data_IF_155257327405
#
_entry.id   IF_155257327405
#
_cell.length_a   1.000
_cell.length_b   1.000
_cell.length_c   1.000
_cell.angle_alpha   90.00
_cell.angle_beta   90.00
_cell.angle_gamma   90.00
#
_symmetry.space_group_name_H-M   'P 1'
#
loop_
_entity.id
_entity.type
_entity.pdbx_description
1 polymer ?
#
# COMPACT_ATOMS: atom_id res chain seq x y z
N UNK A 1 93.48 -8.84 -2.53
CA UNK A 1 92.56 -8.96 -4.20
C UNK A 1 91.13 -8.62 -3.38
N UNK A 2 90.50 -7.78 -4.26
CA UNK A 2 89.30 -7.57 -4.48
C UNK A 2 88.12 -7.93 -3.28
N UNK A 3 87.85 -7.00 -2.70
CA UNK A 3 86.33 -5.42 -3.06
C UNK A 3 85.08 -6.77 -3.45
N UNK A 4 84.21 -6.64 -2.98
CA UNK A 4 83.54 -5.95 -1.28
C UNK A 4 82.02 -5.86 -1.55
N UNK A 5 81.34 -5.25 -0.43
CA UNK A 5 80.10 -5.09 0.11
C UNK A 5 79.05 -4.92 -1.02
N UNK A 6 77.71 -5.26 -0.66
CA UNK A 6 76.78 -4.42 -0.24
C UNK A 6 75.38 -4.13 -1.04
N UNK A 7 74.09 -3.68 -0.50
CA UNK A 7 72.81 -3.70 0.16
C UNK A 7 71.63 -3.34 -0.67
N UNK A 8 70.75 -3.87 0.23
CA UNK A 8 69.42 -2.81 -0.33
C UNK A 8 68.37 -3.22 0.98
N UNK A 9 68.00 -2.37 1.61
CA UNK A 9 66.87 -1.27 1.45
C UNK A 9 65.61 -1.40 1.22
N UNK A 10 64.80 -1.56 2.18
CA UNK A 10 63.49 -0.52 2.72
C UNK A 10 62.85 -0.35 1.34
N UNK A 11 61.82 -0.06 1.35
CA UNK A 11 61.09 1.18 1.09
C UNK A 11 59.62 0.86 1.19
N UNK A 12 58.47 1.69 2.33
CA UNK A 12 57.66 1.29 2.50
C UNK A 12 56.58 2.65 1.03
N UNK A 13 55.42 1.99 0.81
CA UNK A 13 54.77 2.88 0.30
C UNK A 13 53.05 2.07 0.45
N UNK A 14 52.62 4.04 1.04
CA UNK A 14 51.11 4.21 1.10
C UNK A 14 50.88 4.54 -0.19
N UNK A 15 49.70 4.24 -0.77
CA UNK A 15 49.42 4.91 -1.99
C UNK A 15 47.45 4.26 -1.69
N UNK A 16 46.75 5.42 -1.42
CA UNK A 16 45.91 6.24 -2.09
C UNK A 16 44.72 5.73 -1.76
N UNK A 17 43.69 6.74 -1.42
CA UNK A 17 41.80 6.26 -1.83
C UNK A 17 41.83 5.85 -3.22
N UNK A 18 41.22 5.19 -3.14
CA UNK A 18 39.83 4.73 -4.47
C UNK A 18 38.23 4.88 -3.59
N UNK A 19 37.93 6.03 -3.39
CA UNK A 19 36.15 6.47 -3.36
C UNK A 19 35.48 5.36 -4.52
N UNK A 20 35.11 4.10 -4.63
CA UNK A 20 34.35 3.58 -5.85
C UNK A 20 33.14 4.41 -5.39
N UNK A 21 33.05 5.17 -6.74
CA UNK A 21 32.02 5.46 -6.84
C UNK A 21 30.97 4.49 -6.92
N UNK A 22 29.67 4.23 -6.30
CA UNK A 22 28.99 3.18 -6.24
C UNK A 22 27.73 4.07 -7.36
N UNK A 23 28.09 3.81 -8.49
CA UNK A 23 26.94 4.17 -9.87
C UNK A 23 26.14 3.07 -9.36
N UNK A 24 24.99 3.66 -9.07
CA UNK A 24 23.91 2.71 -8.85
C UNK A 24 23.39 3.15 -10.16
N UNK A 25 23.65 2.00 -11.52
CA UNK A 25 22.41 1.38 -12.60
C UNK A 25 21.25 1.30 -11.83
N UNK A 26 20.19 1.80 -12.60
CA UNK A 26 19.07 1.06 -12.26
C UNK A 26 19.16 0.27 -12.30
N UNK A 27 18.99 -1.25 -12.26
CA UNK A 27 17.89 -2.20 -11.77
C UNK A 27 16.70 -2.48 -12.80
N UNK A 28 17.03 -2.67 -14.14
CA UNK A 28 15.82 -2.80 -15.30
C UNK A 28 15.34 -3.98 -15.25
N UNK A 29 13.91 -4.34 -14.82
CA UNK A 29 13.67 -5.55 -14.71
C UNK A 29 12.58 -5.55 -13.39
N UNK A 30 12.81 -4.69 -12.26
CA UNK A 30 12.06 -4.90 -11.24
C UNK A 30 10.81 -4.72 -11.20
N UNK A 31 9.53 -6.26 -10.73
CA UNK A 31 8.26 -6.10 -11.20
C UNK A 31 7.79 -4.78 -10.50
N UNK A 32 6.65 -4.54 -11.64
CA UNK A 32 6.23 -3.49 -11.27
C UNK A 32 5.62 -3.47 -9.74
N UNK A 33 5.42 -2.52 -8.80
CA UNK A 33 5.15 -2.96 -7.91
C UNK A 33 4.86 -1.41 -6.66
N UNK A 34 2.89 -1.51 -6.22
CA UNK A 34 2.47 -0.41 -5.43
C UNK A 34 4.17 0.27 -4.60
N UNK A 35 4.57 -0.53 -4.05
CA UNK A 35 5.81 -0.23 -3.15
C UNK A 35 5.83 0.99 -2.98
N UNK A 36 6.62 1.76 -3.90
CA UNK A 36 7.23 3.22 -3.93
C UNK A 36 6.19 4.53 -3.89
N UNK A 37 4.83 4.08 -4.06
CA UNK A 37 3.91 5.15 -4.03
C UNK A 37 3.23 4.97 -2.85
N UNK A 38 3.54 3.53 -2.20
CA UNK A 38 2.96 3.26 -0.90
C UNK A 38 4.08 3.93 -0.11
N UNK A 39 4.88 3.49 -0.04
CA UNK A 39 5.65 4.61 0.74
C UNK A 39 5.64 6.03 0.98
N UNK A 40 5.68 6.54 -0.53
CA UNK A 40 5.62 8.27 -0.63
C UNK A 40 4.26 8.52 0.17
N UNK A 41 3.09 8.08 0.22
CA UNK A 41 2.03 7.98 0.79
C UNK A 41 2.47 8.14 2.23
N UNK A 42 2.96 7.22 2.96
CA UNK A 42 3.47 6.86 4.35
C UNK A 42 3.91 7.81 4.99
N UNK A 43 5.11 8.58 3.69
CA UNK A 43 5.79 9.67 4.47
C UNK A 43 4.88 11.11 4.14
N UNK A 44 4.35 11.35 3.39
CA UNK A 44 3.28 12.64 3.61
C UNK A 44 2.26 12.51 4.34
N UNK A 45 1.43 10.90 4.66
CA UNK A 45 0.67 10.45 5.64
C UNK A 45 1.63 11.02 7.19
N UNK A 46 2.42 10.95 7.71
CA UNK A 46 3.17 10.86 8.73
C UNK A 46 4.21 12.17 8.87
N UNK A 47 3.93 13.24 7.61
CA UNK A 47 4.77 14.36 8.13
C UNK A 47 3.31 15.22 8.28
N UNK A 48 2.48 14.60 7.45
CA UNK A 48 0.47 15.61 7.91
C UNK A 48 0.36 15.32 9.58
N UNK A 49 0.82 14.39 10.05
CA UNK A 49 1.06 13.29 11.41
C UNK A 49 1.38 14.75 12.72
N UNK A 50 2.69 15.11 11.62
CA UNK A 50 3.73 15.62 12.96
C UNK A 50 3.53 16.99 12.65
N UNK A 51 2.50 17.84 11.86
CA UNK A 51 2.49 19.32 11.87
C UNK A 51 0.92 19.38 12.40
N UNK A 52 0.17 18.03 11.84
CA UNK A 52 -1.23 18.84 12.74
C UNK A 52 -1.93 17.75 13.67
N UNK A 53 -3.12 18.49 14.18
CA UNK A 53 -3.83 17.31 14.83
C UNK A 53 -4.89 15.74 14.64
N UNK A 54 -3.97 15.59 13.11
CA UNK A 54 -4.57 14.09 12.76
C UNK A 54 -3.60 13.16 12.76
N UNK A 55 -4.41 11.78 12.82
CA UNK A 55 -3.62 10.78 12.76
C UNK A 55 -4.36 9.54 11.84
N UNK A 56 -3.58 8.34 11.93
CA UNK A 56 -3.66 7.43 10.86
C UNK A 56 -5.24 7.21 11.23
N UNK A 57 -6.17 6.93 10.09
CA UNK A 57 -7.42 6.46 10.51
C UNK A 57 -7.83 4.91 11.04
N UNK A 58 -8.46 4.21 12.21
CA UNK A 58 -8.60 3.00 12.63
C UNK A 58 -9.64 2.15 11.35
N UNK A 59 -9.00 1.20 11.62
CA UNK A 59 -9.44 0.43 9.91
C UNK A 59 -8.78 0.90 8.39
N UNK A 60 -9.42 0.94 7.52
CA UNK A 60 -8.58 1.38 6.23
C UNK A 60 -8.05 2.84 6.63
N UNK A 61 -6.33 2.57 6.78
CA UNK A 61 -6.10 3.83 6.54
C UNK A 61 -5.06 4.19 5.16
N UNK A 62 -4.64 3.31 4.66
CA UNK A 62 -4.06 3.55 2.99
C UNK A 62 -4.86 2.23 2.28
N UNK A 63 -4.18 2.93 0.79
CA UNK A 63 -4.49 1.90 -0.26
C UNK A 63 -3.47 2.42 -1.34
N UNK A 64 -3.24 1.24 -2.20
CA UNK A 64 -2.67 1.45 -3.78
C UNK A 64 -3.55 0.76 -4.80
N UNK A 65 -3.38 1.33 -5.89
CA UNK A 65 -4.35 1.18 -6.89
C UNK A 65 -3.21 1.43 -7.86
N UNK A 66 -2.95 0.62 -9.14
CA UNK A 66 -2.64 0.62 -10.63
C UNK A 66 -4.00 1.41 -11.67
N UNK A 67 -3.52 3.15 -11.81
CA UNK A 67 -4.52 3.75 -12.56
C UNK A 67 -3.49 3.83 -14.09
N UNK A 68 -4.29 3.94 -15.17
CA UNK A 68 -3.90 4.12 -16.22
C UNK A 68 -4.43 5.68 -16.33
N UNK A 69 -3.64 6.76 -16.96
CA UNK A 69 -4.17 8.37 -17.73
C UNK A 69 -4.99 8.29 -18.24
N UNK A 70 -5.66 9.29 -17.89
CA UNK A 70 -7.29 9.48 -18.51
C UNK A 70 -7.99 8.85 -17.84
N UNK A 71 -7.77 8.26 -16.61
CA UNK A 71 -9.10 7.04 -15.95
C UNK A 71 -8.74 7.45 -14.06
N UNK A 72 -9.98 6.64 -13.80
CA UNK A 72 -10.27 7.14 -12.22
C UNK A 72 -10.53 5.85 -11.39
N UNK A 73 -10.20 6.15 -10.25
CA UNK A 73 -10.21 4.81 -9.77
C UNK A 73 -10.91 5.18 -7.91
N UNK A 74 -11.68 4.46 -7.90
CA UNK A 74 -12.56 5.17 -6.71
C UNK A 74 -12.86 4.21 -5.22
N UNK A 75 -12.82 4.59 -4.16
CA UNK A 75 -12.55 3.16 -2.56
C UNK A 75 -14.07 4.77 -2.03
N UNK A 76 -14.35 3.27 -1.75
CA UNK A 76 -16.08 3.75 -0.65
C UNK A 76 -15.41 3.72 0.91
N UNK A 77 -15.50 4.97 1.22
CA UNK A 77 -15.02 5.11 2.64
C UNK A 77 -16.68 5.41 3.60
N UNK A 78 -16.86 4.56 4.93
CA UNK A 78 -18.06 5.36 5.53
C UNK A 78 -17.12 6.30 6.96
N UNK A 79 -17.69 7.50 6.62
CA UNK A 79 -17.29 8.49 7.38
C UNK A 79 -18.24 9.15 8.64
N UNK A 80 -17.09 9.49 9.19
CA UNK A 80 -18.67 10.07 10.97
C UNK A 80 -19.15 11.09 10.67
N UNK A 81 -20.31 11.63 11.43
CA UNK A 81 -19.98 13.19 11.45
C UNK A 81 -19.16 13.73 12.43
N UNK A 82 -19.28 15.35 12.39
CA UNK A 82 -18.29 15.76 13.38
C UNK A 82 -16.85 15.20 13.83
N UNK A 83 -16.43 14.36 13.25
CA UNK A 83 -15.13 14.28 12.68
C UNK A 83 -14.49 14.87 11.51
N UNK A 84 -13.00 15.04 11.45
CA UNK A 84 -12.26 15.98 10.26
C UNK A 84 -11.65 15.14 9.90
N UNK A 85 -11.58 14.92 8.38
CA UNK A 85 -10.56 13.59 7.90
C UNK A 85 -9.76 14.59 6.73
N UNK A 86 -8.69 14.09 6.76
CA UNK A 86 -7.10 14.28 5.52
C UNK A 86 -7.15 13.26 4.77
N UNK A 87 -7.35 13.26 3.54
CA UNK A 87 -7.05 12.73 2.12
C UNK A 87 -5.80 13.09 1.63
N UNK A 88 -4.89 11.82 1.02
CA UNK A 88 -3.43 12.78 0.47
C UNK A 88 -3.19 11.55 -0.41
N UNK A 89 -3.82 11.87 -1.25
CA UNK A 89 -2.74 11.19 -2.80
C UNK A 89 -1.48 11.08 -2.91
N UNK A 90 -0.98 10.15 -3.55
CA UNK A 90 0.64 10.41 -3.99
C UNK A 90 0.75 9.31 -5.36
N UNK A 91 1.47 9.64 -6.25
CA UNK A 91 1.76 9.09 -7.33
C UNK A 91 2.89 8.51 -7.10
N UNK A 92 3.61 7.01 -7.91
CA UNK A 92 5.05 7.13 -7.89
C UNK A 92 5.76 8.05 -8.50
N UNK A 93 5.37 8.48 -9.48
CA UNK A 93 6.21 9.39 -10.16
C UNK A 93 5.89 11.06 -9.88
N UNK A 94 7.01 12.02 -10.12
CA UNK A 94 6.49 13.39 -9.45
C UNK A 94 5.52 14.16 -10.56
N UNK A 95 5.93 13.59 -11.49
CA UNK A 95 5.82 14.10 -13.06
C UNK A 95 4.33 13.66 -13.26
N UNK A 96 3.60 12.71 -12.36
CA UNK A 96 2.21 12.28 -12.42
C UNK A 96 1.42 13.34 -12.21
N UNK A 97 0.42 13.99 -12.76
CA UNK A 97 -0.78 14.59 -12.41
C UNK A 97 -1.84 13.81 -11.73
N UNK A 98 -2.39 14.27 -10.44
CA UNK A 98 -3.36 13.59 -9.60
C UNK A 98 -4.27 14.09 -9.14
N UNK A 99 -5.51 14.06 -9.79
CA UNK A 99 -6.67 15.03 -8.94
C UNK A 99 -7.25 13.79 -7.90
N UNK A 100 -7.62 14.26 -6.90
CA UNK A 100 -8.56 13.67 -5.50
C UNK A 100 -9.81 14.48 -5.80
N UNK A 101 -11.16 13.63 -5.24
CA UNK A 101 -12.48 14.13 -5.43
C UNK A 101 -13.12 13.52 -4.25
N UNK A 102 -13.71 14.05 -3.83
CA UNK A 102 -14.76 13.53 -2.50
C UNK A 102 -16.04 13.80 -2.83
N UNK A 103 -16.96 12.73 -2.86
CA UNK A 103 -18.23 12.85 -3.19
C UNK A 103 -19.15 11.90 -2.64
N UNK A 104 -20.69 12.50 -2.10
CA UNK A 104 -21.31 12.30 -0.70
C UNK A 104 -22.15 10.69 -1.61
N UNK A 105 -22.79 10.50 -0.94
CA UNK A 105 -23.91 9.10 -0.98
C UNK A 105 -24.60 9.71 -2.16
N UNK A 106 -24.92 10.92 -3.01
CA UNK A 106 -25.89 11.23 -4.12
C UNK A 106 -24.75 11.34 -5.75
N UNK A 107 -23.46 11.17 -5.34
CA UNK A 107 -22.36 11.08 -6.28
C UNK A 107 -22.15 12.39 -6.41
N UNK A 108 -22.57 13.68 -5.87
CA UNK A 108 -21.97 14.96 -6.02
C UNK A 108 -20.70 15.18 -5.46
N UNK A 109 -19.74 16.14 -6.13
CA UNK A 109 -18.84 16.30 -5.52
C UNK A 109 -18.73 17.61 -4.49
N UNK A 110 -18.11 16.85 -3.16
CA UNK A 110 -18.32 18.18 -2.12
C UNK A 110 -17.03 18.58 -1.78
N UNK A 111 -16.05 17.99 -2.18
CA UNK A 111 -14.84 18.56 -2.00
C UNK A 111 -13.64 17.46 -2.95
N UNK A 112 -12.96 18.80 -3.44
CA UNK A 112 -12.00 18.21 -4.83
C UNK A 112 -10.19 18.93 -4.32
N UNK A 113 -9.04 18.27 -4.94
CA UNK A 113 -8.31 19.04 -5.48
C UNK A 113 -7.57 18.28 -6.60
N UNK A 114 -7.32 19.28 -7.55
CA UNK A 114 -7.31 19.12 -8.89
C UNK A 114 -6.33 20.07 -10.02
N UNK A 115 -5.36 20.65 -9.05
CA UNK A 115 -4.05 21.39 -9.05
C UNK A 115 -3.22 20.49 -9.82
N UNK A 116 -2.18 20.55 -10.71
CA UNK A 116 -1.33 20.00 -11.54
C UNK A 116 0.00 19.80 -10.83
N UNK A 117 -0.48 18.57 -9.94
CA UNK A 117 0.85 17.98 -9.28
C UNK A 117 -0.11 16.46 -8.61
N UNK A 118 1.45 15.97 -8.69
CA UNK A 118 1.29 14.35 -8.03
C UNK A 118 0.97 14.38 -6.39
N UNK A 119 0.32 14.76 -5.95
CA UNK A 119 -0.09 15.07 -4.05
C UNK A 119 -0.98 16.03 -3.62
N UNK A 120 -2.33 15.55 -4.41
CA UNK A 120 -3.57 16.52 -3.88
C UNK A 120 -4.16 16.57 -2.49
N UNK A 121 -4.46 17.46 -1.87
CA UNK A 121 -4.86 17.05 -0.26
C UNK A 121 -6.77 17.41 0.23
N UNK A 122 -7.08 16.86 0.29
CA UNK A 122 -8.40 17.14 0.55
C UNK A 122 -8.74 17.25 1.94
N UNK A 123 -8.90 18.10 3.11
CA UNK A 123 -9.67 18.35 4.17
C UNK A 123 -10.78 18.04 4.48
N UNK A 124 -11.74 17.56 5.38
CA UNK A 124 -13.03 17.70 5.32
C UNK A 124 -13.59 17.40 6.82
N UNK A 125 -14.33 18.22 7.02
CA UNK A 125 -15.51 18.00 8.26
C UNK A 125 -16.36 17.61 7.98
N UNK A 126 -16.28 16.45 8.61
CA UNK A 126 -17.61 15.51 7.84
C UNK A 126 -19.01 16.32 8.38
N UNK A 127 -20.34 16.29 8.05
CA UNK A 127 -21.48 17.03 8.22
C UNK A 127 -22.51 16.02 8.63
N UNK A 128 -22.66 14.78 8.01
CA UNK A 128 -23.20 13.78 8.49
C UNK A 128 -22.50 12.33 8.21
N UNK A 129 -22.41 11.68 8.95
CA UNK A 129 -22.47 9.94 8.99
C UNK A 129 -23.14 9.47 7.71
N UNK A 130 -22.38 8.86 7.03
CA UNK A 130 -22.27 8.23 5.96
C UNK A 130 -21.52 7.67 5.18
N UNK A 131 -22.62 7.01 3.74
CA UNK A 131 -21.31 6.50 2.78
C UNK A 131 -20.90 7.25 1.86
N UNK A 132 -19.13 7.91 1.72
CA UNK A 132 -18.51 8.88 0.78
C UNK A 132 -17.78 7.74 -0.09
N UNK A 133 -17.42 8.61 -1.43
CA UNK A 133 -16.66 7.77 -2.32
C UNK A 133 -15.38 8.92 -2.41
N UNK A 134 -14.42 8.64 -2.30
CA UNK A 134 -12.80 9.14 -2.69
C UNK A 134 -12.86 8.25 -3.97
N UNK A 135 -12.82 9.59 -4.56
CA UNK A 135 -12.08 9.31 -6.19
C UNK A 135 -10.78 9.88 -6.62
N UNK A 136 -9.78 8.56 -7.21
CA UNK A 136 -8.87 9.37 -8.11
C UNK A 136 -8.96 9.60 -9.33
N UNK A 137 -8.07 10.52 -9.50
CA UNK A 137 -8.42 10.74 -11.61
C UNK A 137 -6.36 11.02 -11.36
N UNK A 138 -6.06 10.18 -12.71
CA UNK A 138 -4.52 10.74 -13.24
C UNK A 138 -5.31 11.80 -14.48
N UNK A 139 -4.96 12.55 -14.49
CA UNK A 139 -5.44 13.65 -16.18
C UNK A 139 -4.39 13.31 -17.01
N UNK A 140 -3.19 13.62 -16.30
CA UNK A 140 -1.55 13.82 -17.39
C UNK A 140 -0.77 13.18 -16.62
N UNK A 141 0.35 12.11 -17.36
CA UNK A 141 1.48 11.14 -16.89
C UNK A 141 2.15 11.22 -17.98
N UNK A 142 3.68 11.00 -17.84
CA UNK A 142 4.67 10.50 -18.73
C UNK A 142 4.52 9.04 -18.72
N UNK A 143 4.04 8.52 -18.29
CA UNK A 143 4.22 6.94 -18.03
C UNK A 143 2.11 7.13 -18.89
N UNK A 144 1.83 5.37 -19.61
CA UNK A 144 0.55 5.25 -19.62
C UNK A 144 -0.33 4.62 -18.35
N UNK A 145 0.60 4.69 -17.61
CA UNK A 145 -0.19 3.84 -16.22
C UNK A 145 0.95 4.04 -15.22
N UNK A 146 0.16 4.54 -13.83
CA UNK A 146 1.05 4.46 -12.52
C UNK A 146 -0.01 3.81 -11.73
N UNK A 147 1.30 3.89 -10.47
CA UNK A 147 0.52 3.36 -8.85
C UNK A 147 0.25 4.59 -8.50
N UNK A 148 -0.51 4.96 -7.66
CA UNK A 148 -1.42 5.59 -6.74
C UNK A 148 -1.51 5.47 -5.02
N UNK A 149 -1.49 5.94 -4.66
CA UNK A 149 -1.73 5.68 -2.74
C UNK A 149 -2.22 6.56 -2.41
N UNK A 150 -3.58 5.96 -1.26
CA UNK A 150 -4.17 6.82 -0.38
C UNK A 150 -3.26 7.27 0.80
N UNK A 151 -2.84 7.77 1.28
CA UNK A 151 -3.11 7.99 2.91
C UNK A 151 -4.68 8.33 3.80
N UNK A 152 -5.39 7.92 4.29
CA UNK A 152 -6.81 8.31 5.33
C UNK A 152 -6.28 8.98 5.99
N UNK A 153 -6.16 9.74 6.77
CA UNK A 153 -6.19 10.71 8.62
C UNK A 153 -7.71 11.06 8.97
N UNK A 154 -7.63 10.67 10.31
CA UNK A 154 -8.33 11.53 10.78
C UNK A 154 -8.22 11.97 12.49
N UNK A 155 -9.20 12.95 13.07
CA UNK A 155 -8.82 13.67 14.24
C UNK A 155 -8.95 12.90 15.36
N UNK A 156 -8.98 11.86 15.65
CA UNK A 156 -8.97 10.61 16.51
C UNK A 156 -8.36 9.40 16.06
N UNK A 157 -7.83 9.75 15.77
CA UNK A 157 -6.76 8.07 14.25
C UNK A 157 -5.47 7.77 15.87
N UNK A 158 -5.42 6.83 15.15
CA UNK A 158 -4.19 6.18 15.69
C UNK A 158 -3.27 6.38 15.17
N UNK A 159 -1.60 6.41 16.19
CA UNK A 159 -0.53 6.18 15.78
C UNK A 159 0.14 5.22 14.65
N UNK A 160 0.89 5.23 14.06
CA UNK A 160 1.85 4.15 12.84
C UNK A 160 3.27 4.61 13.29
N UNK A 161 3.81 3.78 13.75
CA UNK A 161 5.26 3.69 14.26
C UNK A 161 5.95 3.78 12.87
N UNK A 162 6.67 4.66 12.57
CA UNK A 162 7.68 4.51 11.03
C UNK A 162 8.47 3.44 11.12
N UNK A 163 9.06 2.78 11.92
CA UNK A 163 10.04 1.38 11.91
C UNK A 163 9.02 0.08 11.99
N UNK A 164 8.00 0.40 12.84
CA UNK A 164 7.22 -0.87 12.46
C UNK A 164 6.87 -0.93 11.04
N UNK A 165 5.78 0.40 10.57
CA UNK A 165 6.06 0.55 9.27
C UNK A 165 6.90 0.06 8.06
N UNK A 166 8.11 0.19 8.36
CA UNK A 166 9.39 -0.03 7.47
C UNK A 166 9.29 -1.64 7.37
N UNK A 167 9.46 -1.91 8.42
CA UNK A 167 9.82 -3.49 8.78
C UNK A 167 8.48 -4.61 8.16
N UNK A 168 7.27 -4.12 8.45
CA UNK A 168 6.51 -4.72 7.74
C UNK A 168 6.13 -4.47 6.50
N UNK A 169 6.33 -2.99 5.83
CA UNK A 169 6.71 -2.93 4.57
C UNK A 169 7.67 -4.03 3.49
N UNK A 170 8.57 -4.13 4.16
CA UNK A 170 9.72 -4.96 3.62
C UNK A 170 10.14 -6.12 3.43
N UNK A 171 8.93 -6.68 4.61
CA UNK A 171 8.70 -8.48 5.30
C UNK A 171 7.55 -8.44 3.90
N UNK A 172 6.47 -8.00 3.85
CA UNK A 172 5.06 -8.17 2.74
C UNK A 172 5.50 -7.73 1.40
N UNK A 173 6.56 -7.11 0.60
CA UNK A 173 6.87 -6.60 -0.55
C UNK A 173 7.74 -7.96 -0.44
N UNK A 174 8.83 -8.63 0.23
CA UNK A 174 9.52 -9.63 -0.24
C UNK A 174 8.73 -10.79 0.11
N UNK A 175 8.19 -11.30 0.47
CA UNK A 175 6.50 -12.13 0.32
C UNK A 175 6.25 -12.28 -0.92
N UNK A 176 5.41 -10.99 -1.14
CA UNK A 176 4.65 -10.84 -2.16
C UNK A 176 5.73 -11.21 -3.59
N UNK A 177 7.04 -10.61 -3.51
CA UNK A 177 7.72 -11.30 -4.71
C UNK A 177 8.09 -13.00 -4.77
N UNK A 178 8.27 -13.29 -3.70
CA UNK A 178 8.26 -15.19 -3.17
C UNK A 178 6.85 -15.26 -4.20
N UNK A 179 5.53 -15.09 -3.89
CA UNK A 179 4.58 -15.42 -4.54
C UNK A 179 4.38 -15.13 -5.97
N UNK A 180 5.47 -14.07 -6.70
CA UNK A 180 5.26 -13.71 -8.31
C UNK A 180 5.90 -14.40 -8.57
N UNK A 181 6.88 -14.78 -7.87
CA UNK A 181 8.43 -15.44 -8.57
C UNK A 181 8.14 -17.26 -8.77
N UNK A 182 6.97 -17.57 -7.75
CA UNK A 182 6.59 -18.93 -7.61
C UNK A 182 5.59 -19.52 -8.71
N UNK A 183 5.04 -18.55 -9.15
CA UNK A 183 3.83 -18.26 -10.32
C UNK A 183 4.17 -16.95 -11.18
N UNK A 184 4.93 -17.75 -12.36
CA UNK A 184 5.27 -16.73 -13.52
C UNK A 184 3.72 -15.92 -13.90
N UNK A 185 2.86 -16.32 -13.95
CA UNK A 185 1.30 -15.42 -14.63
C UNK A 185 1.08 -14.66 -13.20
N UNK A 186 1.28 -14.79 -12.08
CA UNK A 186 0.61 -13.97 -11.35
C UNK A 186 1.25 -12.40 -11.14
N UNK A 187 0.55 -11.65 -11.05
CA UNK A 187 1.03 -10.35 -10.75
C UNK A 187 -0.16 -9.65 -9.71
N UNK A 188 0.51 -8.61 -9.45
CA UNK A 188 -0.66 -7.51 -8.27
C UNK A 188 -1.76 -7.39 -9.53
N UNK A 189 -2.62 -7.49 -8.62
CA UNK A 189 -3.78 -7.15 -9.21
C UNK A 189 -3.97 -5.36 -10.41
N UNK A 190 -4.24 -5.78 -11.70
CA UNK A 190 -3.92 -5.09 -12.95
C UNK A 190 -5.31 -5.12 -13.48
N UNK A 191 -6.25 -5.06 -12.87
CA UNK A 191 -7.30 -4.86 -13.69
C UNK A 191 -7.29 -3.29 -13.85
N UNK A 192 -7.41 -2.49 -15.14
CA UNK A 192 -7.53 -0.96 -14.87
C UNK A 192 -8.56 -0.89 -13.86
N UNK A 193 -7.89 0.40 -13.25
CA UNK A 193 -8.76 1.03 -12.15
C UNK A 193 -9.19 -0.06 -11.10
N UNK A 194 -8.73 -0.61 -10.37
CA UNK A 194 -8.81 -1.68 -8.77
C UNK A 194 -7.55 -1.48 -8.20
N UNK A 195 -8.19 -1.01 -7.18
CA UNK A 195 -7.38 -1.13 -5.57
C UNK A 195 -6.48 -2.79 -5.64
N UNK A 196 -4.79 -2.41 -5.55
CA UNK A 196 -3.82 -3.73 -5.29
C UNK A 196 -3.50 -3.99 -4.28
N UNK A 197 -3.61 -3.05 -3.31
CA UNK A 197 -2.91 -3.08 -1.59
C UNK A 197 -3.94 -2.47 -0.85
N UNK A 198 -4.02 -2.41 -0.02
CA UNK A 198 -4.41 -1.93 1.57
C UNK A 198 -3.82 -2.08 2.67
N UNK A 199 -3.94 -0.66 3.56
CA UNK A 199 -3.32 -0.67 4.49
C UNK A 199 -4.36 -0.40 5.69
N UNK A 200 -4.40 -1.07 7.16
CA UNK A 200 -5.32 -0.95 8.12
C UNK A 200 -4.60 -0.91 9.30
N UNK A 201 -5.42 -0.04 10.38
CA UNK A 201 -4.73 -0.07 11.82
C UNK A 201 -5.88 -0.78 12.16
N UNK A 202 -5.61 -2.16 12.64
CA UNK A 202 -7.09 -2.71 13.68
C UNK A 202 -6.31 -2.99 14.79
N UNK A 203 -7.26 -2.90 15.92
CA UNK A 203 -7.23 -3.65 17.28
C UNK A 203 -7.66 -5.04 17.05
N UNK A 204 -7.67 -5.67 18.80
CA UNK A 204 -7.66 -7.19 18.72
C UNK A 204 -9.61 -7.20 18.69
N UNK A 205 -10.10 -8.60 17.48
CA UNK A 205 -11.62 -8.60 17.59
C UNK A 205 -12.05 -7.35 16.51
N UNK A 206 -10.94 -6.47 15.47
CA UNK A 206 -11.65 -5.53 14.82
C UNK A 206 -11.24 -6.25 13.39
N UNK A 207 -12.10 -6.20 12.10
CA UNK A 207 -11.89 -5.85 11.10
C UNK A 207 -12.26 -5.29 9.97
N UNK A 208 -11.95 -5.75 8.58
CA UNK A 208 -12.73 -4.54 7.34
C UNK A 208 -13.28 -5.82 6.75
N UNK A 209 -14.26 -5.29 5.57
CA UNK A 209 -14.70 -5.82 4.88
C UNK A 209 -15.05 -5.15 3.57
N UNK A 210 -14.35 -5.84 2.28
CA UNK A 210 -14.79 -5.29 1.34
C UNK A 210 -15.71 -5.80 0.86
N UNK A 211 -16.62 -4.76 0.67
CA UNK A 211 -17.95 -5.32 -0.17
C UNK A 211 -18.12 -5.36 -1.58
N UNK A 212 -18.40 -6.21 -2.26
CA UNK A 212 -18.69 -6.00 -3.43
C UNK A 212 -17.54 -6.07 -4.38
N UNK A 213 -16.24 -6.97 -4.21
CA UNK A 213 -15.24 -7.16 -4.36
C UNK A 213 -15.65 -8.03 -5.97
N UNK A 214 -15.27 -7.44 -7.22
CA UNK A 214 -15.48 -7.90 -8.55
C UNK A 214 -14.51 -8.60 -8.62
N UNK A 215 -14.58 -9.69 -8.97
CA UNK A 215 -13.44 -11.21 -9.79
C UNK A 215 -14.04 -11.31 -10.57
N UNK A 216 -13.45 -11.39 -11.98
CA UNK A 216 -13.43 -12.23 -12.69
C UNK A 216 -13.09 -13.65 -13.06
N UNK A 217 -13.22 -14.07 -14.24
CA UNK A 217 -12.90 -15.50 -14.54
C UNK A 217 -11.08 -16.19 -14.24
N UNK A 218 -10.34 -15.89 -13.24
CA UNK A 218 -9.18 -15.81 -13.22
C UNK A 218 -8.82 -16.74 -11.55
N UNK A 219 -7.41 -16.64 -11.39
CA UNK A 219 -6.92 -17.80 -9.57
C UNK A 219 -6.44 -16.01 -9.40
N UNK A 220 -6.53 -16.04 -8.16
CA UNK A 220 -6.75 -14.90 -7.19
C UNK A 220 -5.97 -15.63 -5.81
N UNK A 221 -4.90 -14.35 -5.27
CA UNK A 221 -4.37 -14.81 -4.52
C UNK A 221 -4.31 -13.59 -3.11
N UNK A 222 -5.01 -13.84 -2.13
CA UNK A 222 -4.97 -12.52 -1.47
C UNK A 222 -4.03 -12.80 0.00
N UNK A 223 -2.95 -12.46 -0.06
CA UNK A 223 -2.03 -11.93 1.45
C UNK A 223 -1.90 -10.91 2.23
N UNK A 224 -2.12 -11.14 3.20
CA UNK A 224 -1.70 -9.99 4.53
C UNK A 224 -0.63 -10.06 5.01
N UNK A 225 0.03 -9.08 5.85
CA UNK A 225 0.95 -9.11 6.49
C UNK A 225 0.63 -8.28 8.03
N UNK A 226 0.82 -8.80 9.37
CA UNK A 226 0.63 -7.69 10.01
C UNK A 226 1.74 -7.58 10.60
N UNK A 227 1.88 -6.21 11.27
CA UNK A 227 3.23 -5.69 12.45
C UNK A 227 3.19 -6.36 13.42
N UNK A 228 4.23 -5.92 14.29
CA UNK A 228 4.22 -7.00 15.43
C UNK A 228 3.78 -7.37 16.61
N UNK A 229 2.90 -6.27 16.55
CA UNK A 229 1.84 -6.52 17.44
C UNK A 229 0.74 -7.65 17.18
N UNK A 230 0.70 -7.96 16.23
CA UNK A 230 -0.50 -8.65 15.30
C UNK A 230 -0.07 -10.12 15.32
N UNK A 231 -0.89 -11.05 15.61
CA UNK A 231 -0.56 -12.43 16.20
C UNK A 231 -1.30 -13.49 15.84
N UNK A 232 -2.58 -13.20 15.43
CA UNK A 232 -3.35 -13.77 14.43
C UNK A 232 -4.35 -12.70 13.25
N UNK A 233 -4.13 -13.21 12.45
CA UNK A 233 -4.77 -12.31 11.33
C UNK A 233 -5.78 -13.83 10.81
N UNK A 234 -6.85 -13.35 10.34
CA UNK A 234 -7.76 -13.83 9.76
C UNK A 234 -8.15 -13.48 8.73
N UNK A 235 -8.02 -14.63 7.29
CA UNK A 235 -8.86 -14.29 6.05
C UNK A 235 -10.10 -14.77 5.71
N UNK A 236 -11.31 -14.18 4.95
CA UNK A 236 -12.12 -15.01 4.67
C UNK A 236 -12.63 -14.23 3.30
N UNK A 237 -13.11 -15.49 2.70
CA UNK A 237 -14.04 -14.82 1.18
C UNK A 237 -15.09 -15.39 1.13
N UNK A 238 -15.92 -14.31 1.11
CA UNK A 238 -17.68 -14.82 1.10
C UNK A 238 -18.13 -14.58 -0.53
N UNK A 239 -19.30 -15.13 -0.78
CA UNK A 239 -20.39 -15.19 -2.00
C UNK A 239 -21.10 -13.80 -1.77
N UNK A 240 -21.89 -13.90 -2.82
CA UNK A 240 -22.90 -12.70 -2.76
C UNK A 240 -24.18 -13.64 -1.73
N UNK A 241 -24.17 -14.45 -1.39
CA UNK A 241 -25.36 -15.61 -0.70
C UNK A 241 -24.59 -15.52 0.69
N UNK A 242 -23.69 -14.51 1.14
CA UNK A 242 -23.04 -15.10 2.36
C UNK A 242 -22.14 -16.57 2.71
N UNK A 243 -21.74 -17.12 1.42
CA UNK A 243 -21.29 -18.04 1.73
C UNK A 243 -19.83 -18.27 2.05
N UNK A 244 -19.23 -18.99 3.16
CA UNK A 244 -17.51 -18.96 2.75
C UNK A 244 -17.19 -19.42 1.67
N UNK A 245 -16.66 -18.92 0.74
CA UNK A 245 -15.73 -19.62 -0.27
C UNK A 245 -14.13 -20.13 -0.55
N UNK A 246 -13.93 -19.40 0.74
CA UNK A 246 -11.91 -19.61 1.14
C UNK A 246 -11.99 -18.81 2.02
N UNK A 247 -11.23 -19.05 3.26
CA UNK A 247 -10.59 -18.66 4.17
C UNK A 247 -9.49 -19.05 4.56
N UNK A 248 -8.55 -18.47 5.82
CA UNK A 248 -7.39 -18.81 6.80
C UNK A 248 -7.70 -18.26 7.50
N UNK A 249 -7.09 -19.30 8.39
CA UNK A 249 -7.55 -19.07 9.63
C UNK A 249 -6.56 -20.04 10.64
N UNK A 250 -5.27 -20.25 10.12
CA UNK A 250 -3.95 -20.46 10.62
C UNK A 250 -3.64 -19.87 11.60
N UNK A 251 -2.91 -19.64 13.28
CA UNK A 251 -2.53 -18.87 13.99
C UNK A 251 -1.50 -17.93 13.80
N UNK A 252 -1.73 -16.95 12.76
CA UNK A 252 -0.28 -16.31 12.36
C UNK A 252 -0.56 -15.07 12.02
N UNK A 253 0.56 -13.97 11.39
CA UNK A 253 0.19 -13.19 11.00
C UNK A 253 -0.09 -12.63 9.72
N UNK A 254 0.64 -13.50 9.01
CA UNK A 254 1.10 -13.80 7.81
C UNK A 254 -0.06 -14.49 6.54
N UNK A 255 -1.23 -14.17 6.90
CA UNK A 255 -2.64 -15.72 6.23
C UNK A 255 -2.14 -15.15 4.43
N UNK A 256 -2.47 -16.21 3.92
CA UNK A 256 -2.02 -16.74 2.41
C UNK A 256 -4.16 -17.20 1.84
N UNK A 257 -4.95 -16.65 1.07
CA UNK A 257 -6.04 -17.01 1.02
C UNK A 257 -5.89 -17.23 -0.67
N UNK A 258 -5.83 -18.68 -1.47
CA UNK A 258 -6.35 -19.21 -2.69
C UNK A 258 -7.43 -18.99 -2.94
N UNK A 259 -8.04 -18.79 -4.28
CA UNK A 259 -9.56 -18.52 -4.75
C UNK A 259 -9.55 -19.01 -6.38
N UNK A 260 -9.89 -19.24 -6.70
CA UNK A 260 -10.59 -19.75 -8.16
C UNK A 260 -11.67 -19.61 -8.67
N UNK A 261 -11.76 -18.01 -9.72
CA UNK A 261 -13.23 -17.99 -10.01
C UNK A 261 -13.39 -18.23 -11.57
N UNK A 262 -14.23 -19.06 -11.55
CA UNK A 262 -15.13 -19.56 -12.40
C UNK A 262 -15.80 -18.41 -13.79
N UNK A 263 -16.16 -17.79 -13.38
CA UNK A 263 -16.83 -16.89 -13.67
C UNK A 263 -17.04 -15.41 -12.60
N UNK A 264 -17.20 -14.27 -13.79
CA UNK A 264 -17.28 -12.63 -12.44
C UNK A 264 -18.44 -12.61 -11.98
N UNK A 265 -17.77 -12.52 -10.99
CA UNK A 265 -18.75 -12.50 -9.63
C UNK A 265 -18.13 -11.17 -8.60
N UNK A 266 -19.14 -11.31 -7.71
CA UNK A 266 -18.89 -10.52 -6.41
C UNK A 266 -18.90 -11.14 -5.36
N UNK A 267 -17.43 -10.64 -4.58
CA UNK A 267 -17.18 -11.75 -3.25
C UNK A 267 -17.24 -10.37 -2.35
N UNK A 268 -17.50 -10.54 -0.84
CA UNK A 268 -16.91 -10.12 -0.37
C UNK A 268 -15.71 -10.78 0.46
N UNK A 269 -14.84 -9.50 0.56
CA UNK A 269 -13.09 -10.25 1.46
C UNK A 269 -13.11 -9.53 2.86
N UNK A 270 -12.93 -10.58 3.77
CA UNK A 270 -12.70 -9.94 4.98
C UNK A 270 -11.40 -10.23 5.26
N UNK A 271 -11.01 -8.92 6.27
CA UNK A 271 -9.66 -9.08 7.31
C UNK A 271 -10.05 -9.26 8.95
N UNK A 272 -9.34 -10.12 9.78
CA UNK A 272 -10.18 -9.56 10.66
C UNK A 272 -8.40 -10.23 11.41
N UNK A 273 -8.40 -9.41 13.10
CA UNK A 273 -7.01 -9.68 13.94
C UNK A 273 -8.09 -10.14 14.73
N UNK A 274 -7.77 -11.87 14.76
CA UNK A 274 -8.45 -12.56 16.08
C UNK A 274 -7.57 -12.34 17.47
N UNK A 275 -6.64 -12.22 17.21
CA UNK A 275 -5.35 -12.12 18.25
C UNK A 275 -4.11 -10.71 18.14
N UNK A 276 -3.78 -9.93 18.97
CA UNK A 276 -2.81 -8.87 19.22
C UNK A 276 -2.59 -8.19 20.41
N UNK A 277 -1.61 -7.96 20.70
CA UNK A 277 -1.24 -6.87 21.75
C UNK A 277 -0.97 -5.64 22.24
N UNK A 278 -2.04 -5.23 20.95
CA UNK A 278 -2.41 -3.64 20.70
C UNK A 278 -2.72 -3.69 19.07
N UNK A 279 -3.37 -2.09 18.77
CA UNK A 279 -3.44 -1.99 17.86
C UNK A 279 -1.96 -2.23 16.54
N UNK A 280 -2.81 -3.24 16.11
CA UNK A 280 -1.80 -3.42 14.56
C UNK A 280 -1.38 -2.74 13.38
N UNK A 281 -0.59 -2.19 12.63
CA UNK A 281 -0.86 -2.07 11.36
C UNK A 281 -0.59 -3.49 9.90
N UNK A 282 -1.33 -3.79 9.22
CA UNK A 282 -1.22 -4.69 8.55
C UNK A 282 -1.23 -3.96 6.82
N UNK A 283 -0.76 -4.72 6.29
CA UNK A 283 -1.26 -5.34 4.77
C UNK A 283 -1.28 -6.02 4.15
N UNK A 284 -2.75 -5.85 3.15
CA UNK A 284 -3.22 -6.88 2.37
C UNK A 284 -3.02 -6.05 0.83
N UNK A 285 -2.72 -7.32 0.50
CA UNK A 285 -2.12 -7.64 -1.19
C UNK A 285 -3.34 -8.29 -1.93
N UNK A 286 -3.68 -8.04 -3.07
CA UNK A 286 -4.90 -8.62 -4.38
C UNK A 286 -3.88 -8.58 -5.19
N UNK A 287 -3.46 -9.91 -5.70
CA UNK A 287 -3.03 -11.22 -6.84
C UNK A 287 -3.66 -11.63 -7.49
N UNK A 288 -3.57 -11.98 -8.73
CA UNK A 288 -4.45 -12.50 -9.89
C UNK A 288 -3.40 -13.12 -11.10
N UNK A 289 -3.90 -14.11 -11.62
CA UNK A 289 -3.20 -15.15 -12.51
C UNK A 289 -3.98 -15.06 -13.80
#
# INVERSE_FOLDING_TARGET
MTKPLSPCSFWSFLCTCGIALLISFPLSGQPLSPEASLNRAFEKGNLMVAISAQSWRPGLCMAAARVQTGKSVSLSLSLSARKSYTFISTAEQESTDVDLYLRDQDGKIIASDSETDGTPVIEFRVPETGNYQLQLHIPASDQGTNFVSLSLLESSGRQIIEEEYRNLTASFFASSEEIISAYPKVRWQSTINQWCLFGFSLDQKEGHTFQQLRLDAARYYFAAAGGPACQNIDLYLANQKNEIVALDKAPDALPLLEYVSNNSQSCNLRIEVKRSSGPGFILLGLFHQ
#
